data_IF_817040359418
#
_entry.id   IF_817040359418
#
_cell.length_a   1.000
_cell.length_b   1.000
_cell.length_c   1.000
_cell.angle_alpha   90.00
_cell.angle_beta   90.00
_cell.angle_gamma   90.00
#
_symmetry.space_group_name_H-M   'P 1'
#
loop_
_entity.id
_entity.type
_entity.pdbx_description
1 polymer ?
#
# COMPACT_ATOMS: atom_id res chain seq x y z
N UNK A 1 -65.91 11.02 46.04
CA UNK A 1 -66.03 9.41 44.94
C UNK A 1 -65.21 9.73 43.66
N UNK A 2 -63.91 9.21 43.92
CA UNK A 2 -63.33 8.83 42.57
C UNK A 2 -63.65 7.93 41.88
N UNK A 3 -64.50 8.41 40.38
CA UNK A 3 -65.09 7.33 39.47
C UNK A 3 -63.91 6.22 38.94
N UNK A 4 -63.90 4.91 39.57
CA UNK A 4 -63.22 3.83 38.98
C UNK A 4 -63.88 4.30 37.51
N UNK A 5 -62.97 4.07 36.46
CA UNK A 5 -63.14 4.32 35.09
C UNK A 5 -62.45 2.77 34.90
N UNK A 6 -62.94 1.58 34.54
CA UNK A 6 -63.08 0.48 33.74
C UNK A 6 -62.42 0.23 32.30
N UNK A 7 -61.45 -0.29 31.93
CA UNK A 7 -59.84 -0.28 30.76
C UNK A 7 -61.33 -0.77 30.56
N UNK A 8 -61.34 -0.22 29.04
CA UNK A 8 -62.22 -1.40 28.45
C UNK A 8 -61.41 -2.22 27.21
N UNK A 9 -61.81 -3.43 27.05
CA UNK A 9 -60.86 -4.51 26.55
C UNK A 9 -60.54 -3.62 24.77
N UNK A 10 -61.34 -2.91 24.06
CA UNK A 10 -60.97 -2.27 23.02
C UNK A 10 -59.67 -1.60 22.79
N UNK A 11 -59.53 -0.48 24.20
CA UNK A 11 -58.37 0.30 24.86
C UNK A 11 -57.20 -0.79 24.69
N UNK A 12 -57.39 -2.09 25.32
CA UNK A 12 -56.32 -3.26 25.30
C UNK A 12 -56.03 -3.22 24.03
N UNK A 13 -57.01 -3.92 23.06
CA UNK A 13 -56.49 -4.22 21.93
C UNK A 13 -56.25 -2.99 20.80
N UNK A 14 -56.38 -1.84 21.14
CA UNK A 14 -55.82 -0.99 20.45
C UNK A 14 -54.45 -0.63 20.93
N UNK A 15 -53.96 -0.68 22.06
CA UNK A 15 -52.93 -0.64 22.81
C UNK A 15 -52.02 -1.61 22.23
N UNK A 16 -52.01 -3.06 21.94
CA UNK A 16 -51.26 -4.24 21.54
C UNK A 16 -50.87 -3.84 20.37
N UNK A 17 -51.88 -3.28 20.02
CA UNK A 17 -51.44 -3.32 17.58
C UNK A 17 -50.29 -2.25 17.70
N UNK A 18 -50.76 -1.38 18.26
CA UNK A 18 -49.85 -0.03 18.62
C UNK A 18 -48.32 -0.74 18.52
N UNK A 19 -48.21 -0.69 19.57
CA UNK A 19 -46.97 -1.68 20.43
C UNK A 19 -46.44 -2.53 19.20
N UNK A 20 -46.78 -3.25 18.83
CA UNK A 20 -46.77 -4.36 17.90
C UNK A 20 -45.89 -3.31 16.68
N UNK A 21 -46.56 -2.58 16.01
CA UNK A 21 -46.42 -1.79 15.10
C UNK A 21 -45.30 -0.56 15.14
N UNK A 22 -44.81 -0.28 16.58
CA UNK A 22 -43.71 0.28 17.03
C UNK A 22 -42.29 -0.68 17.22
N UNK A 23 -42.80 -1.76 17.40
CA UNK A 23 -41.38 -3.07 17.12
C UNK A 23 -41.15 -3.30 16.06
N UNK A 24 -41.71 -3.34 15.27
CA UNK A 24 -41.64 -3.58 13.90
C UNK A 24 -40.93 -2.55 12.96
N UNK A 25 -41.11 -1.26 13.68
CA UNK A 25 -40.44 -0.04 13.35
C UNK A 25 -39.01 0.02 13.72
N UNK A 26 -38.98 -0.30 15.28
CA UNK A 26 -37.71 -0.23 15.57
C UNK A 26 -36.67 -1.42 15.45
N UNK A 27 -37.53 -2.86 14.85
CA UNK A 27 -36.94 -3.96 14.12
C UNK A 27 -35.87 -3.48 12.85
N UNK A 28 -36.51 -2.05 11.95
CA UNK A 28 -35.92 -2.13 10.64
C UNK A 28 -35.26 -0.65 10.97
N UNK A 29 -35.01 0.17 11.61
CA UNK A 29 -34.22 0.73 11.91
C UNK A 29 -32.63 0.18 12.58
N UNK A 30 -33.28 -1.02 13.56
CA UNK A 30 -31.91 -1.69 14.13
C UNK A 30 -31.19 -2.37 12.58
N UNK A 31 -31.84 -2.79 11.28
CA UNK A 31 -31.13 -3.88 10.39
C UNK A 31 -30.25 -2.79 9.87
N UNK A 32 -30.96 -1.86 9.66
CA UNK A 32 -30.35 -0.52 8.97
C UNK A 32 -28.83 -0.29 9.21
N UNK A 33 -29.57 0.38 10.85
CA UNK A 33 -27.59 0.23 11.65
C UNK A 33 -26.80 -0.59 11.56
N UNK A 34 -27.35 -1.60 12.28
CA UNK A 34 -26.49 -3.06 11.39
C UNK A 34 -25.63 -3.32 10.36
N UNK A 35 -26.49 -3.01 9.47
CA UNK A 35 -25.65 -2.87 8.41
C UNK A 35 -24.97 -2.19 7.70
N UNK A 36 -24.99 -0.29 7.92
CA UNK A 36 -24.61 0.19 7.89
C UNK A 36 -23.01 0.11 9.15
N UNK A 37 -23.16 -0.24 9.82
CA UNK A 37 -22.25 -0.75 11.19
C UNK A 37 -21.04 -2.17 10.63
N UNK A 38 -21.37 -2.96 10.05
CA UNK A 38 -20.75 -4.23 9.16
C UNK A 38 -20.38 -3.64 8.34
N UNK A 39 -21.18 -2.85 7.78
CA UNK A 39 -19.98 -1.84 6.24
C UNK A 39 -19.20 -1.02 6.38
N UNK A 40 -19.26 -0.60 8.01
CA UNK A 40 -18.30 0.92 8.33
C UNK A 40 -17.27 -0.56 8.92
N UNK A 41 -17.44 -1.42 9.54
CA UNK A 41 -16.26 -2.58 9.70
C UNK A 41 -15.31 -2.81 9.23
N UNK A 42 -16.17 -3.37 8.11
CA UNK A 42 -15.48 -4.03 7.07
C UNK A 42 -14.29 -3.08 6.29
N UNK A 43 -15.17 -1.97 6.26
CA UNK A 43 -14.08 -0.90 5.48
C UNK A 43 -13.02 -0.59 6.04
N UNK A 44 -13.26 0.22 7.38
CA UNK A 44 -12.59 0.25 8.19
C UNK A 44 -11.42 -1.25 8.70
N UNK A 45 -11.59 -2.36 8.41
CA UNK A 45 -10.27 -3.00 8.41
C UNK A 45 -9.75 -3.04 7.13
N UNK A 46 -10.21 -3.05 5.87
CA UNK A 46 -9.54 -2.85 5.13
C UNK A 46 -8.64 -1.56 4.52
N UNK A 47 -9.16 -0.49 5.46
CA UNK A 47 -8.08 1.03 5.43
C UNK A 47 -7.05 0.53 6.49
N UNK A 48 -7.33 -0.12 7.68
CA UNK A 48 -6.23 -0.38 8.62
C UNK A 48 -5.38 -1.37 7.80
N UNK A 49 -5.63 -2.36 6.90
CA UNK A 49 -4.50 -3.75 6.40
C UNK A 49 -3.95 -2.65 4.93
N UNK A 50 -4.20 -1.79 4.42
CA UNK A 50 -3.70 -0.83 3.46
C UNK A 50 -2.78 -0.03 3.94
N UNK A 51 -3.09 0.61 5.59
CA UNK A 51 -2.09 1.70 6.23
C UNK A 51 -0.62 1.22 7.03
N UNK A 52 -1.06 -0.34 7.19
CA UNK A 52 0.04 -1.13 8.06
C UNK A 52 0.96 -1.53 6.94
N UNK A 53 -0.03 -1.85 5.64
CA UNK A 53 1.10 -2.57 4.51
C UNK A 53 2.20 -1.62 4.21
N UNK A 54 1.94 -0.11 4.12
CA UNK A 54 2.31 0.97 3.24
C UNK A 54 3.00 1.47 4.46
N UNK A 55 3.25 1.34 5.38
CA UNK A 55 3.98 1.45 6.90
C UNK A 55 5.04 0.98 6.71
N UNK A 56 4.55 -0.41 6.47
CA UNK A 56 5.31 -1.43 6.14
C UNK A 56 6.53 -1.63 5.42
N UNK A 57 5.97 -1.40 4.46
CA UNK A 57 7.22 -1.02 3.05
C UNK A 57 7.83 0.18 3.20
N UNK A 58 7.36 1.61 3.62
CA UNK A 58 7.89 2.58 4.08
C UNK A 58 9.37 2.43 4.96
N UNK A 59 9.25 1.34 6.32
CA UNK A 59 9.85 1.07 6.94
C UNK A 59 10.65 0.52 6.71
N UNK A 60 10.57 -0.68 5.55
CA UNK A 60 11.66 -1.63 4.91
C UNK A 60 12.04 -0.84 3.61
N UNK A 61 11.75 0.54 3.00
CA UNK A 61 12.37 1.48 2.38
C UNK A 61 13.39 2.23 3.12
N UNK A 62 13.17 2.44 4.25
CA UNK A 62 14.36 3.21 4.50
C UNK A 62 15.83 2.58 4.77
N UNK A 63 15.79 1.15 4.82
CA UNK A 63 17.03 0.14 4.68
C UNK A 63 17.29 0.22 3.85
N UNK A 64 17.10 0.69 2.01
CA UNK A 64 17.45 0.84 0.94
C UNK A 64 19.08 1.79 0.98
N UNK A 65 20.44 1.07 0.29
CA UNK A 65 21.04 1.53 0.91
C UNK A 65 22.24 1.44 1.42
N UNK A 66 21.70 0.92 2.60
CA UNK A 66 22.32 0.77 4.21
C UNK A 66 23.74 -0.23 3.92
N UNK A 67 24.71 0.42 4.58
CA UNK A 67 25.61 -0.80 4.82
C UNK A 67 26.60 -0.74 3.17
N UNK A 68 26.34 -0.21 2.20
CA UNK A 68 26.34 -0.33 0.73
C UNK A 68 27.72 1.04 0.80
N UNK A 69 29.14 0.18 0.38
CA UNK A 69 30.15 0.92 -0.22
C UNK A 69 29.85 2.12 -0.90
N UNK A 70 29.65 1.74 -2.05
CA UNK A 70 28.96 2.63 -2.96
C UNK A 70 27.89 2.44 -3.34
N UNK A 71 26.73 3.09 -4.30
CA UNK A 71 25.43 2.95 -4.49
C UNK A 71 25.05 3.29 -5.88
N UNK A 72 24.98 2.14 -6.42
CA UNK A 72 24.80 2.23 -7.72
C UNK A 72 23.20 1.99 -8.57
N UNK A 73 22.72 3.05 -9.04
CA UNK A 73 20.78 3.14 -9.07
C UNK A 73 20.67 1.73 -10.18
N UNK A 74 21.91 1.44 -11.30
CA UNK A 74 21.32 0.17 -11.91
C UNK A 74 20.93 -1.10 -11.38
N UNK A 75 21.78 -1.59 -10.29
CA UNK A 75 22.40 -2.38 -9.80
C UNK A 75 21.78 -2.83 -8.11
N UNK A 76 21.12 -1.49 -7.59
CA UNK A 76 20.92 -1.37 -6.38
C UNK A 76 19.61 -0.80 -5.73
N UNK A 77 18.82 0.30 -6.68
CA UNK A 77 18.13 0.51 -6.85
C UNK A 77 16.97 0.47 -8.64
N UNK A 78 15.98 -0.10 -8.35
CA UNK A 78 15.20 0.20 -9.96
C UNK A 78 13.84 -0.16 -10.08
N UNK A 79 13.25 0.54 -10.44
CA UNK A 79 11.90 0.98 -11.01
C UNK A 79 11.49 -0.32 -11.92
N UNK A 80 10.37 -0.55 -12.30
CA UNK A 80 10.05 -1.49 -13.33
C UNK A 80 8.65 -1.10 -14.00
N UNK A 81 8.23 -1.06 -15.12
CA UNK A 81 6.90 -0.49 -15.34
C UNK A 81 6.13 -1.60 -16.16
N UNK A 82 7.14 -2.84 -16.39
CA UNK A 82 6.12 -4.02 -17.25
C UNK A 82 6.36 -5.31 -17.05
N UNK A 83 6.47 -5.10 -15.22
CA UNK A 83 6.51 -6.91 -14.58
C UNK A 83 5.28 -7.60 -14.10
N UNK A 84 5.61 -8.58 -15.30
CA UNK A 84 4.07 -9.71 -15.13
C UNK A 84 3.37 -10.34 -13.69
N UNK A 85 2.65 -10.86 -13.64
CA UNK A 85 1.50 -10.96 -12.77
C UNK A 85 2.17 -12.18 -11.82
N UNK A 86 2.54 -13.09 -12.30
CA UNK A 86 2.73 -14.51 -11.86
C UNK A 86 4.24 -14.58 -12.04
N UNK A 87 4.84 -14.28 -13.17
CA UNK A 87 6.40 -14.60 -12.94
C UNK A 87 7.60 -13.02 -13.65
N UNK A 88 7.95 -12.32 -12.70
CA UNK A 88 8.86 -11.27 -13.17
C UNK A 88 10.37 -11.56 -13.93
N UNK A 89 10.28 -11.89 -15.26
CA UNK A 89 11.26 -12.35 -16.31
C UNK A 89 11.52 -11.24 -17.09
N UNK A 90 12.92 -10.82 -17.33
CA UNK A 90 12.97 -9.48 -17.97
C UNK A 90 12.37 -8.13 -17.84
N UNK A 91 11.87 -7.71 -17.13
CA UNK A 91 11.01 -6.55 -17.02
C UNK A 91 12.04 -5.20 -17.59
N UNK A 92 11.12 -4.85 -18.16
CA UNK A 92 11.67 -3.29 -18.12
C UNK A 92 11.66 -2.44 -17.26
N UNK A 93 13.19 -1.65 -17.44
CA UNK A 93 13.51 -0.73 -16.42
C UNK A 93 12.97 0.31 -16.90
N UNK A 94 12.27 1.67 -15.74
CA UNK A 94 12.34 2.86 -15.55
C UNK A 94 12.98 3.44 -15.87
N UNK A 95 13.84 4.68 -16.40
CA UNK A 95 14.63 5.53 -16.70
C UNK A 95 14.12 6.57 -15.47
N UNK A 96 14.86 6.51 -14.06
CA UNK A 96 14.97 7.55 -12.68
C UNK A 96 15.16 8.87 -13.37
N UNK A 97 14.89 9.64 -13.16
CA UNK A 97 15.08 10.88 -13.07
C UNK A 97 14.18 12.38 -12.85
N UNK A 98 14.57 13.64 -12.19
CA UNK A 98 13.85 14.46 -11.19
C UNK A 98 12.51 14.62 -11.53
N UNK A 99 11.75 13.38 -13.15
CA UNK A 99 10.32 13.57 -13.28
C UNK A 99 9.96 12.61 -12.88
N UNK A 100 8.64 12.04 -12.48
CA UNK A 100 8.18 10.95 -11.96
C UNK A 100 8.15 9.84 -12.63
N UNK A 101 8.88 8.94 -12.89
CA UNK A 101 8.55 7.65 -13.16
C UNK A 101 7.36 6.76 -12.35
N UNK A 102 6.74 6.62 -13.46
CA UNK A 102 5.75 4.87 -12.71
C UNK A 102 6.01 3.60 -13.18
N UNK A 103 5.83 2.62 -12.45
CA UNK A 103 5.77 1.74 -12.74
C UNK A 103 5.04 0.69 -11.43
N UNK A 104 5.44 -0.58 -11.73
CA UNK A 104 4.61 -1.67 -11.26
C UNK A 104 5.24 -3.01 -9.91
N UNK A 105 6.84 -2.77 -10.33
CA UNK A 105 7.56 -3.19 -9.40
C UNK A 105 9.19 -2.64 -9.05
N UNK A 106 9.32 -2.29 -7.80
CA UNK A 106 10.49 -1.90 -7.18
C UNK A 106 11.18 -2.77 -6.59
N UNK A 107 12.76 -2.55 -6.83
CA UNK A 107 13.60 -3.05 -6.41
C UNK A 107 14.93 -2.21 -6.09
N UNK A 108 15.19 -2.99 -4.38
CA UNK A 108 16.32 -2.06 -3.47
C UNK A 108 17.29 -3.15 -3.04
N UNK A 109 18.62 -2.82 -2.80
CA UNK A 109 19.13 -3.41 -1.87
C UNK A 109 20.05 -2.75 -0.97
N UNK A 110 20.35 -3.77 0.28
CA UNK A 110 21.01 -3.18 1.49
C UNK A 110 22.20 -4.29 2.26
N UNK A 111 22.82 -4.21 3.17
CA UNK A 111 23.71 -5.20 3.44
C UNK A 111 23.48 -5.01 5.09
N UNK A 112 23.48 -6.44 5.80
CA UNK A 112 22.79 -6.47 6.91
C UNK A 112 24.17 -5.84 7.96
N UNK A 113 24.14 -5.19 9.00
CA UNK A 113 25.12 -4.91 9.39
C UNK A 113 26.15 -6.12 10.36
N UNK A 114 24.98 -7.36 10.79
CA UNK A 114 25.34 -8.47 11.62
C UNK A 114 25.91 -9.29 11.20
N UNK A 115 25.81 -9.49 9.46
CA UNK A 115 26.21 -10.62 8.56
C UNK A 115 27.00 -10.23 7.34
N UNK A 116 27.19 -8.64 7.46
CA UNK A 116 27.90 -8.52 6.24
C UNK A 116 28.04 -9.54 4.30
N UNK A 117 25.89 -9.72 4.68
CA UNK A 117 25.40 -10.02 3.65
C UNK A 117 24.57 -9.36 2.70
N UNK A 118 24.79 -9.08 1.76
CA UNK A 118 23.64 -8.33 0.76
C UNK A 118 22.52 -8.74 0.60
N UNK A 119 21.46 -7.96 1.34
CA UNK A 119 20.12 -8.50 1.13
C UNK A 119 19.44 -7.43 -0.01
N UNK A 120 18.19 -8.33 -0.54
CA UNK A 120 17.71 -7.18 -1.42
C UNK A 120 15.72 -7.46 -1.43
N UNK A 121 15.09 -6.74 -1.34
CA UNK A 121 13.77 -6.84 -1.73
C UNK A 121 13.31 -6.17 -2.92
N UNK A 122 12.27 -6.83 -3.17
CA UNK A 122 11.24 -6.42 -4.26
C UNK A 122 10.14 -6.02 -3.77
N UNK A 123 9.03 -5.04 -4.13
CA UNK A 123 7.83 -4.78 -4.01
C UNK A 123 7.53 -4.93 -5.35
N UNK A 124 6.13 -5.49 -5.21
CA UNK A 124 5.57 -5.77 -6.88
C UNK A 124 4.05 -5.25 -6.27
N UNK A 125 3.55 -4.86 -7.60
CA UNK A 125 1.87 -4.10 -7.50
C UNK A 125 1.48 -4.69 -8.91
N UNK A 126 0.51 -5.73 -8.53
CA UNK A 126 0.11 -6.43 -9.11
C UNK A 126 -0.84 -5.61 -10.29
N UNK A 127 -1.29 -6.06 -11.72
CA UNK A 127 -2.58 -5.52 -11.97
C UNK A 127 -3.84 -5.94 -11.81
N UNK A 128 -3.70 -6.76 -11.05
CA UNK A 128 -5.15 -7.69 -10.39
C UNK A 128 -5.27 -6.87 -9.04
N UNK A 129 -4.82 -5.61 -8.58
CA UNK A 129 -4.63 -5.51 -7.25
C UNK A 129 -3.59 -5.28 -5.94
N UNK A 130 -3.92 -5.26 -4.67
CA UNK A 130 -2.93 -5.63 -3.82
C UNK A 130 -1.27 -5.12 -3.55
N UNK A 131 -0.52 -5.60 -3.44
CA UNK A 131 0.85 -5.36 -2.67
C UNK A 131 1.59 -6.54 -2.08
N UNK A 132 2.34 -7.30 -3.06
CA UNK A 132 3.31 -7.78 -2.48
C UNK A 132 5.00 -7.72 -2.29
N UNK A 133 5.19 -8.25 -1.52
CA UNK A 133 6.42 -7.84 -0.66
C UNK A 133 7.41 -9.33 -0.86
N UNK A 134 8.42 -9.07 -1.37
CA UNK A 134 9.61 -10.22 -1.24
C UNK A 134 11.00 -10.07 -0.69
N UNK A 135 11.77 -10.61 0.07
CA UNK A 135 12.89 -10.25 0.24
C UNK A 135 14.53 -11.64 0.26
N UNK A 136 15.16 -11.32 -0.03
CA UNK A 136 16.36 -12.16 -0.45
C UNK A 136 17.95 -12.15 -0.03
N UNK A 137 18.42 -13.06 0.65
CA UNK A 137 19.67 -12.81 1.41
C UNK A 137 21.05 -13.71 0.14
N UNK A 138 21.82 -12.52 -0.08
CA UNK A 138 22.92 -13.05 -0.80
C UNK A 138 22.25 -12.91 -2.34
N UNK A 139 21.82 -11.36 -2.32
CA UNK A 139 21.43 -10.96 -3.96
C UNK A 139 22.86 -9.44 -4.25
N UNK A 140 23.37 -9.72 -5.38
CA UNK A 140 24.57 -9.04 -5.91
C UNK A 140 23.68 -8.01 -6.53
N UNK A 141 22.93 -8.07 -7.17
CA UNK A 141 22.23 -7.73 -8.36
C UNK A 141 20.60 -7.61 -8.66
N UNK A 142 19.73 -6.72 -9.14
CA UNK A 142 18.46 -7.23 -9.47
C UNK A 142 18.12 -8.49 -10.08
N UNK A 143 19.14 -9.07 -11.43
CA UNK A 143 19.15 -10.18 -12.01
C UNK A 143 19.41 -11.22 -10.60
N UNK A 144 19.91 -11.57 -9.44
CA UNK A 144 20.29 -12.03 -8.52
C UNK A 144 18.43 -12.54 -7.44
N UNK A 145 17.77 -11.57 -7.48
CA UNK A 145 16.72 -11.97 -7.05
C UNK A 145 15.67 -12.49 -7.98
N UNK A 146 15.74 -12.10 -9.86
CA UNK A 146 14.59 -13.07 -10.12
C UNK A 146 15.21 -14.29 -10.30
N UNK A 147 16.42 -14.84 -10.48
CA UNK A 147 17.17 -15.72 -11.39
C UNK A 147 16.83 -15.89 -12.69
N UNK A 148 17.71 -17.29 -13.25
CA UNK A 148 17.43 -16.92 -14.61
C UNK A 148 15.70 -17.47 -14.78
N UNK A 149 15.00 -18.57 -14.50
CA UNK A 149 13.72 -18.39 -14.33
C UNK A 149 12.74 -17.22 -14.29
N UNK A 150 13.03 -16.45 -13.45
CA UNK A 150 11.93 -15.67 -13.18
C UNK A 150 11.95 -15.77 -11.51
N UNK A 151 11.40 -15.20 -10.56
CA UNK A 151 10.50 -15.27 -9.41
C UNK A 151 9.07 -15.55 -9.60
N UNK A 152 8.92 -17.49 -9.09
CA UNK A 152 7.47 -17.03 -8.78
C UNK A 152 6.79 -16.49 -7.78
N UNK A 153 6.00 -15.66 -8.04
CA UNK A 153 5.71 -15.12 -6.45
C UNK A 153 4.57 -15.38 -6.23
N UNK A 154 3.72 -16.31 -6.15
CA UNK A 154 3.52 -16.79 -5.73
C UNK A 154 3.75 -17.89 -4.70
N UNK A 155 4.56 -18.40 -4.45
CA UNK A 155 5.09 -19.04 -3.55
C UNK A 155 6.68 -18.60 -2.58
N UNK A 156 6.90 -17.26 -3.36
CA UNK A 156 8.13 -17.00 -2.72
C UNK A 156 7.69 -15.61 -1.73
N UNK A 157 6.40 -14.80 -2.40
CA UNK A 157 6.29 -13.46 -1.88
C UNK A 157 5.34 -13.77 -0.63
N UNK A 158 4.79 -12.67 -0.44
CA UNK A 158 3.57 -11.81 1.28
C UNK A 158 2.69 -11.51 0.67
N UNK A 159 1.71 -11.05 0.90
CA UNK A 159 0.78 -10.17 0.66
C UNK A 159 1.05 -8.87 1.74
N UNK A 160 1.39 -7.70 1.63
CA UNK A 160 1.15 -6.52 2.34
C UNK A 160 -0.05 -5.89 2.50
N UNK A 161 -0.89 -6.02 1.68
CA UNK A 161 -2.45 -5.46 1.01
C UNK A 161 -2.56 -6.52 0.27
N UNK A 162 -3.67 -7.45 0.66
CA UNK A 162 -4.49 -8.16 -0.19
C UNK A 162 -5.40 -7.69 -1.35
N UNK A 163 -5.54 -8.62 -2.79
CA UNK A 163 -6.32 -7.71 -3.72
C UNK A 163 -7.85 -7.93 -2.42
N UNK A 164 -8.87 -7.04 -2.92
CA UNK A 164 -10.16 -6.67 -2.62
C UNK A 164 -10.70 -8.21 -3.56
N UNK A 165 -10.92 -9.15 -2.77
CA UNK A 165 -11.49 -10.03 -3.30
C UNK A 165 -13.08 -10.23 -2.08
N UNK A 166 -13.70 -9.66 -2.47
CA UNK A 166 -15.34 -9.52 -2.00
C UNK A 166 -15.88 -10.25 -3.06
N UNK A 167 -16.19 -12.20 -2.67
CA UNK A 167 -16.40 -12.93 -3.34
C UNK A 167 -17.75 -12.69 -4.07
N UNK A 168 -18.30 -11.80 -4.47
CA UNK A 168 -19.60 -11.66 -4.51
C UNK A 168 -19.97 -10.08 -5.41
N UNK A 169 -18.98 -9.52 -5.39
CA UNK A 169 -19.15 -8.14 -6.37
C UNK A 169 -18.01 -8.25 -7.24
N UNK A 170 -18.44 -8.25 -8.28
CA UNK A 170 -17.15 -8.23 -9.56
C UNK A 170 -17.11 -6.13 -9.48
N UNK A 171 -15.89 -6.09 -9.40
CA UNK A 171 -15.98 -4.91 -9.42
C UNK A 171 -16.48 -3.99 -11.05
N UNK A 172 -16.72 -2.38 -10.98
CA UNK A 172 -17.09 -2.08 -12.61
C UNK A 172 -16.36 -2.40 -13.44
N UNK A 173 -16.59 -2.35 -14.65
CA UNK A 173 -15.58 -2.30 -15.51
C UNK A 173 -14.68 -1.63 -15.90
N UNK A 174 -13.01 -2.02 -15.69
CA UNK A 174 -12.46 -0.95 -15.46
C UNK A 174 -11.44 -0.14 -14.64
N UNK A 175 -12.35 -0.76 -13.32
CA UNK A 175 -11.88 -0.64 -12.14
C UNK A 175 -11.23 -1.52 -11.27
N UNK A 176 -9.91 -1.73 -11.11
CA UNK A 176 -9.15 -2.40 -10.73
C UNK A 176 -9.26 -2.37 -9.10
N UNK A 177 -10.26 -2.54 -7.97
CA UNK A 177 -10.21 -2.45 -6.76
C UNK A 177 -8.43 -2.59 -6.05
N UNK A 178 -8.14 -1.77 -5.54
CA UNK A 178 -6.95 -2.18 -4.68
C UNK A 178 -5.57 -1.64 -5.78
N UNK A 179 -5.99 -1.57 -6.46
CA UNK A 179 -4.48 -1.19 -7.67
C UNK A 179 -4.00 -0.06 -6.99
N UNK A 180 -2.31 -0.85 -6.76
CA UNK A 180 -1.36 0.57 -6.20
C UNK A 180 -0.26 0.85 -7.09
N UNK A 181 -0.01 1.95 -7.58
CA UNK A 181 0.65 2.52 -8.29
C UNK A 181 1.96 2.81 -7.28
N UNK A 182 2.96 2.69 -8.33
CA UNK A 182 4.34 3.01 -7.73
C UNK A 182 5.04 3.84 -8.34
N UNK A 183 5.69 4.92 -7.95
CA UNK A 183 5.83 6.22 -8.22
C UNK A 183 7.38 6.50 -7.72
N UNK A 184 8.26 6.74 -8.36
CA UNK A 184 9.48 6.95 -8.09
C UNK A 184 10.25 8.57 -8.71
N UNK A 185 10.90 9.33 -8.15
CA UNK A 185 11.21 10.49 -8.55
C UNK A 185 12.77 11.15 -8.01
N UNK A 186 13.78 11.70 -8.56
CA UNK A 186 14.73 12.06 -8.16
C UNK A 186 14.45 13.28 -7.65
N UNK A 187 14.71 13.73 -6.39
CA UNK A 187 15.35 15.26 -5.99
C UNK A 187 16.26 15.78 -5.20
N UNK A 188 16.97 16.53 -4.92
CA UNK A 188 17.99 17.52 -4.72
C UNK A 188 18.12 16.89 -3.34
N UNK A 189 19.20 16.83 -2.34
CA UNK A 189 19.49 16.24 -1.14
C UNK A 189 19.08 16.78 -0.32
N UNK A 190 18.67 18.54 -0.21
CA UNK A 190 18.00 19.18 0.06
C UNK A 190 15.79 19.49 0.77
N UNK A 191 15.76 18.41 -0.52
CA UNK A 191 14.26 18.39 -0.76
C UNK A 191 13.84 17.21 -0.14
N UNK A 192 14.83 15.82 0.42
CA UNK A 192 14.49 14.77 0.96
C UNK A 192 14.93 14.09 2.21
N UNK A 193 15.16 14.97 3.63
CA UNK A 193 15.56 14.53 4.25
C UNK A 193 14.92 14.17 5.52
N UNK A 194 15.25 12.54 6.08
CA UNK A 194 14.43 11.96 7.26
C UNK A 194 14.41 13.48 8.17
N UNK A 195 13.18 13.61 9.07
CA UNK A 195 13.06 14.76 10.05
C UNK A 195 14.29 14.24 11.39
N UNK A 196 14.97 14.96 11.81
CA UNK A 196 15.58 15.45 12.55
C UNK A 196 17.25 14.64 11.90
N UNK A 197 17.04 14.59 10.58
CA UNK A 197 19.05 14.65 9.99
C UNK A 197 19.13 15.81 9.44
N UNK A 198 19.91 16.97 9.69
CA UNK A 198 20.27 17.97 8.82
C UNK A 198 20.82 17.60 7.44
N UNK A 199 20.79 18.00 6.24
CA UNK A 199 21.41 17.58 5.01
C UNK A 199 23.17 17.85 5.53
N UNK A 200 24.03 17.25 6.40
CA UNK A 200 24.96 17.58 6.29
C UNK A 200 25.84 15.83 5.26
N UNK A 201 26.10 16.39 4.41
CA UNK A 201 27.11 15.61 2.81
C UNK A 201 27.97 15.06 4.26
N UNK A 202 28.11 13.87 4.10
CA UNK A 202 29.64 13.40 4.86
C UNK A 202 31.02 13.90 4.76
N UNK A 203 31.89 14.12 5.10
CA UNK A 203 33.10 15.01 5.05
C UNK A 203 34.12 14.21 3.60
N UNK A 204 34.02 14.56 3.20
CA UNK A 204 34.79 13.81 1.84
C UNK A 204 33.80 13.55 1.00
N UNK A 205 32.51 13.33 0.96
CA UNK A 205 31.57 13.28 -0.38
C UNK A 205 31.57 14.41 -1.19
N UNK A 206 31.95 14.61 -2.38
CA UNK A 206 31.66 15.69 -3.65
C UNK A 206 30.44 15.80 -3.91
N UNK A 207 29.72 17.04 -3.17
CA UNK A 207 28.44 17.68 -3.44
C UNK A 207 27.76 17.45 -5.10
N UNK A 208 28.92 16.83 -5.63
CA UNK A 208 28.21 16.76 -7.34
C UNK A 208 27.15 15.79 -8.13
N UNK A 209 26.98 14.85 -7.18
CA UNK A 209 25.72 13.44 -7.35
C UNK A 209 24.96 13.53 -7.06
N UNK A 210 24.51 13.83 -5.17
CA UNK A 210 23.92 13.13 -4.35
C UNK A 210 22.11 13.41 -4.74
N UNK A 211 21.87 12.78 -6.00
CA UNK A 211 20.60 12.60 -5.96
C UNK A 211 19.71 11.54 -4.60
N UNK A 212 19.04 12.25 -3.78
CA UNK A 212 17.76 11.48 -2.86
C UNK A 212 16.69 10.97 -4.08
N UNK A 213 15.90 9.64 -3.80
CA UNK A 213 14.65 9.41 -4.32
C UNK A 213 13.58 9.56 -3.24
N UNK A 214 12.58 9.95 -3.68
CA UNK A 214 11.21 9.63 -3.16
C UNK A 214 10.15 8.83 -3.92
N UNK A 215 10.40 7.51 -3.04
CA UNK A 215 8.95 6.63 -3.99
C UNK A 215 7.54 6.75 -3.02
N UNK A 216 6.69 7.39 -4.02
CA UNK A 216 5.77 7.38 -3.64
C UNK A 216 4.17 5.99 -4.11
N UNK A 217 3.70 5.34 -3.14
CA UNK A 217 2.81 4.87 -3.49
C UNK A 217 1.47 5.41 -3.31
N UNK A 218 0.99 5.46 -4.49
CA UNK A 218 -0.36 5.54 -4.47
C UNK A 218 -1.90 4.49 -4.94
N UNK A 219 -2.73 4.07 -4.06
CA UNK A 219 -3.71 3.25 -4.44
C UNK A 219 -4.92 3.96 -4.17
N UNK A 220 -5.93 3.45 -5.11
CA UNK A 220 -7.23 4.19 -5.56
C UNK A 220 -7.97 2.92 -4.50
N UNK A 221 -8.67 3.82 -3.63
CA UNK A 221 -9.83 2.81 -2.63
C UNK A 221 -10.96 2.50 -3.51
N UNK A 222 -11.44 1.25 -3.38
CA UNK A 222 -12.81 0.81 -4.02
C UNK A 222 -14.13 0.95 -3.71
N UNK A 223 -14.19 2.71 -2.22
CA UNK A 223 -15.17 2.38 -2.02
C UNK A 223 -16.29 2.81 -2.59
N UNK A 224 -16.05 3.28 -4.28
CA UNK A 224 -16.84 3.90 -5.57
C UNK A 224 -17.70 2.28 -5.63
N UNK A 225 -18.94 2.14 -5.07
CA UNK A 225 -20.08 1.04 -4.78
C UNK A 225 -21.15 1.63 -6.11
N UNK A 226 -20.99 2.57 -6.28
CA UNK A 226 -22.12 3.37 -7.48
C UNK A 226 -21.08 4.48 -8.65
N UNK A 227 -21.17 4.26 -9.82
CA UNK A 227 -20.94 5.18 -10.60
C UNK A 227 -21.57 6.54 -10.31
N UNK A 228 -19.89 7.53 -9.89
CA UNK A 228 -20.11 8.27 -9.32
C UNK A 228 -19.46 8.80 -8.32
N UNK A 229 -18.90 8.24 -7.31
CA UNK A 229 -17.78 7.91 -6.09
C UNK A 229 -16.47 8.35 -6.54
N UNK A 230 -16.19 9.78 -5.93
CA UNK A 230 -14.99 10.45 -6.21
C UNK A 230 -13.59 9.33 -5.50
N UNK A 231 -13.10 8.59 -6.53
CA UNK A 231 -11.54 7.82 -6.34
C UNK A 231 -10.89 8.56 -5.30
N UNK A 232 -10.79 8.23 -3.89
CA UNK A 232 -9.64 9.33 -3.15
C UNK A 232 -8.67 8.01 -3.51
N UNK A 233 -7.12 8.79 -3.76
CA UNK A 233 -6.22 8.57 -4.11
C UNK A 233 -5.83 8.36 -2.64
N UNK A 234 -4.96 7.59 -1.82
CA UNK A 234 -4.55 7.80 -0.51
C UNK A 234 -2.38 7.21 -1.20
N UNK A 235 -2.14 8.39 -0.87
CA UNK A 235 -0.73 8.37 -1.05
C UNK A 235 0.10 8.53 0.06
N UNK A 236 1.45 7.30 -0.05
CA UNK A 236 2.32 7.30 0.91
C UNK A 236 3.46 8.03 0.34
N UNK A 237 4.11 8.78 1.13
CA UNK A 237 5.40 9.05 0.19
C UNK A 237 6.94 8.41 1.23
N UNK A 238 7.85 8.30 0.89
CA UNK A 238 8.88 7.71 1.77
C UNK A 238 10.48 8.24 1.13
N UNK A 239 11.32 9.26 1.74
CA UNK A 239 12.56 9.56 1.45
C UNK A 239 13.24 8.19 1.67
N UNK A 240 14.13 8.11 0.39
CA UNK A 240 15.79 7.53 0.88
C UNK A 240 16.68 8.12 1.01
N UNK A 241 16.89 7.89 2.42
CA UNK A 241 18.03 8.93 2.51
C UNK A 241 19.71 8.41 3.05
N UNK A 242 19.35 6.73 2.88
CA UNK A 242 20.67 6.48 3.39
C UNK A 242 21.50 5.82 1.86
N UNK A 243 21.04 6.53 1.00
CA UNK A 243 21.26 6.81 -0.41
C UNK A 243 22.29 7.47 -0.98
N UNK A 244 23.81 7.65 -1.23
CA UNK A 244 24.65 8.41 -1.80
C UNK A 244 24.63 7.53 -2.83
N UNK A 245 24.66 8.16 -4.08
CA UNK A 245 25.20 8.05 -5.77
C UNK A 245 26.67 8.38 -5.74
N UNK A 246 27.63 7.06 -6.23
CA UNK A 246 28.82 7.58 -6.50
C UNK A 246 28.76 8.29 -7.66
N UNK A 247 30.22 8.84 -7.16
CA UNK A 247 30.55 9.49 -8.44
C UNK A 247 31.06 9.22 -9.73
N UNK A 248 30.37 8.88 -11.36
CA UNK A 248 30.46 8.38 -12.52
C UNK A 248 32.20 9.24 -12.48
N UNK A 249 32.73 8.28 -13.38
CA UNK A 249 33.79 8.51 -13.76
C UNK A 249 34.30 8.81 -15.19
#
# INVERSE_FOLDING_TARGET
>A
MRLQRGISIISMMVGLTISMIIVLAMMGLYKSTLQTTVLSKIGASQDGARTAGFLSVQSSLQSAGFGLNTFVETTDFRLYTDAADDSISAPTAATLSTTVATGNALFWRWVDASAAVNTCALLYAPTGGGLKYFSKTGCTSPSGIWGATGIDLASASHWLVPPNVDPGKTAPAGVVPNAVTISVNKTSAAGCVPFGIAATVPAGATETTTARFVVKLSMLSSNAGTTGDTQFAQPSSTCLANIHLAPTP
#
